data_IF_638213250545
#
_entry.id   IF_638213250545
#
_cell.length_a   1.000
_cell.length_b   1.000
_cell.length_c   1.000
_cell.angle_alpha   90.00
_cell.angle_beta   90.00
_cell.angle_gamma   90.00
#
_symmetry.space_group_name_H-M   'P 1'
#
loop_
_entity.id
_entity.type
_entity.pdbx_description
1 polymer ?
#
# COMPACT_ATOMS: atom_id res chain seq x y z
N UNK A 1 -0.74 -3.72 5.82
CA UNK A 1 0.42 -2.50 6.87
C UNK A 1 -1.23 -1.01 6.67
N UNK A 2 -0.99 0.02 8.01
CA UNK A 2 -1.61 1.01 7.97
C UNK A 2 -3.39 0.74 8.62
N UNK A 3 -3.55 -0.50 9.61
CA UNK A 3 -4.93 -0.32 9.89
C UNK A 3 -4.80 0.27 11.35
N UNK A 4 -6.25 1.15 11.86
CA UNK A 4 -6.07 0.92 12.86
C UNK A 4 -7.74 0.96 13.37
N UNK A 5 -7.78 0.33 14.15
CA UNK A 5 -9.07 -0.18 15.13
C UNK A 5 -9.62 0.56 15.93
N UNK A 6 -10.97 0.65 15.94
CA UNK A 6 -11.74 1.38 17.10
C UNK A 6 -12.52 0.53 18.19
N UNK A 7 -12.12 1.04 19.23
CA UNK A 7 -12.46 -0.21 20.48
C UNK A 7 -13.31 0.99 21.23
N UNK A 8 -14.50 1.00 21.64
CA UNK A 8 -15.03 1.97 23.22
C UNK A 8 -14.49 3.75 22.52
N UNK A 9 -14.78 3.88 21.37
CA UNK A 9 -14.17 5.39 20.94
C UNK A 9 -12.68 5.37 21.27
N UNK A 10 -11.99 4.26 21.46
CA UNK A 10 -10.57 4.56 21.31
C UNK A 10 -9.50 4.10 20.28
N UNK A 11 -8.90 4.24 20.13
CA UNK A 11 -7.93 3.48 18.83
C UNK A 11 -6.93 2.51 19.93
N UNK A 12 -7.08 0.97 18.99
CA UNK A 12 -6.57 -0.23 19.91
C UNK A 12 -4.94 0.35 19.51
N UNK A 13 -4.51 0.83 18.72
CA UNK A 13 -3.20 1.03 18.07
C UNK A 13 -2.38 2.45 18.93
N UNK A 14 -1.44 1.37 19.94
CA UNK A 14 -1.05 2.65 21.01
C UNK A 14 0.24 3.14 20.48
N UNK A 15 1.24 1.68 19.60
CA UNK A 15 2.58 1.93 19.39
C UNK A 15 3.49 1.02 18.40
N UNK A 16 3.75 1.15 18.24
CA UNK A 16 5.03 0.51 16.89
C UNK A 16 4.37 -1.05 17.12
N UNK A 17 4.99 -1.97 18.05
CA UNK A 17 4.62 -2.64 18.43
C UNK A 17 2.89 -3.03 17.95
N UNK A 18 1.89 -2.24 17.95
CA UNK A 18 0.50 -2.85 17.13
C UNK A 18 0.35 -1.99 15.91
N UNK A 19 1.30 -1.05 15.69
CA UNK A 19 0.92 -0.13 14.22
C UNK A 19 2.22 -0.62 13.61
N UNK A 20 2.56 -1.81 13.26
CA UNK A 20 3.83 -1.76 12.48
C UNK A 20 4.37 -1.27 11.37
N UNK A 21 5.45 -0.27 11.03
CA UNK A 21 5.85 -0.04 9.82
C UNK A 21 6.52 -0.74 9.00
N UNK A 22 6.97 -0.63 7.28
CA UNK A 22 7.13 -1.33 6.84
C UNK A 22 8.63 -1.68 6.82
N UNK A 23 9.42 -2.83 7.18
CA UNK A 23 10.71 -2.74 7.88
C UNK A 23 11.53 -3.05 6.37
N UNK A 24 12.70 -3.01 6.64
CA UNK A 24 13.96 -3.16 5.36
C UNK A 24 13.65 -4.48 4.55
N UNK A 25 12.63 -6.14 5.60
CA UNK A 25 13.31 -7.11 4.79
C UNK A 25 11.44 -6.95 3.91
N UNK A 26 10.54 -5.92 4.21
CA UNK A 26 9.57 -6.19 3.28
C UNK A 26 9.58 -4.83 2.17
N UNK A 27 10.23 -4.26 2.42
CA UNK A 27 10.62 -3.06 1.44
C UNK A 27 10.84 -3.84 -0.67
N UNK A 28 9.81 -3.26 -1.05
CA UNK A 28 10.17 -3.55 -2.23
C UNK A 28 11.39 -3.08 -2.80
N UNK A 29 11.77 -3.82 -4.55
CA UNK A 29 12.65 -2.75 -5.02
C UNK A 29 12.20 -2.14 -6.14
N UNK A 30 12.65 -0.46 -5.82
CA UNK A 30 12.05 0.38 -6.23
C UNK A 30 13.05 0.79 -7.17
N UNK A 31 12.42 1.27 -8.60
CA UNK A 31 13.13 1.90 -9.91
C UNK A 31 12.50 3.22 -9.91
N UNK A 32 13.07 4.05 -10.13
CA UNK A 32 12.64 5.52 -10.39
C UNK A 32 13.25 5.89 -11.57
N UNK A 33 12.25 6.39 -12.80
CA UNK A 33 12.40 6.94 -13.90
C UNK A 33 11.49 8.45 -14.52
N UNK A 34 12.31 9.26 -14.25
CA UNK A 34 11.96 10.24 -14.56
C UNK A 34 11.97 10.63 -15.77
N UNK A 35 10.87 11.40 -16.05
CA UNK A 35 10.27 11.64 -17.90
C UNK A 35 10.21 13.47 -17.76
N UNK A 36 11.58 13.67 -18.67
CA UNK A 36 11.24 15.24 -18.80
C UNK A 36 10.38 15.46 -19.58
N UNK A 37 9.73 16.54 -19.20
CA UNK A 37 8.40 16.93 -20.21
C UNK A 37 8.34 18.53 -20.55
N UNK A 38 8.68 19.31 -20.04
CA UNK A 38 8.73 20.62 -20.36
C UNK A 38 7.81 21.51 -19.92
N UNK A 39 7.02 20.70 -19.08
CA UNK A 39 5.58 21.55 -18.72
C UNK A 39 5.56 22.23 -17.03
N UNK A 40 4.85 22.41 -16.85
CA UNK A 40 4.48 22.91 -15.21
C UNK A 40 5.42 22.24 -14.36
N UNK A 41 5.77 23.10 -13.37
CA UNK A 41 6.53 22.46 -11.97
C UNK A 41 5.33 21.74 -11.13
N UNK A 42 4.53 20.70 -10.99
CA UNK A 42 3.96 20.53 -10.00
C UNK A 42 4.59 19.63 -8.80
N UNK A 43 3.50 19.62 -7.81
CA UNK A 43 4.10 18.48 -6.67
C UNK A 43 3.74 16.93 -7.11
N UNK A 44 4.74 16.41 -6.34
CA UNK A 44 4.91 14.78 -6.63
C UNK A 44 4.50 14.02 -5.55
N UNK A 45 4.37 14.67 -4.27
CA UNK A 45 4.40 13.85 -2.98
C UNK A 45 3.24 13.06 -2.89
N UNK A 46 2.23 14.14 -2.31
CA UNK A 46 0.84 13.13 -2.19
C UNK A 46 0.21 12.62 -3.55
N UNK A 47 -0.40 13.12 -4.35
CA UNK A 47 -0.41 12.43 -5.64
C UNK A 47 0.28 10.77 -5.81
N UNK A 48 1.39 10.61 -6.00
CA UNK A 48 2.02 9.26 -5.70
C UNK A 48 1.55 8.38 -4.79
N UNK A 49 1.01 8.37 -3.42
CA UNK A 49 0.15 7.82 -2.58
C UNK A 49 -1.13 7.59 -3.05
N UNK A 50 -1.91 7.63 -3.84
CA UNK A 50 -2.93 7.08 -4.37
C UNK A 50 -3.43 5.98 -5.49
N UNK A 51 -1.83 6.14 -5.96
CA UNK A 51 -1.85 5.25 -6.93
C UNK A 51 -1.03 4.03 -6.24
N UNK A 52 -0.44 4.14 -5.40
CA UNK A 52 0.67 2.92 -4.66
C UNK A 52 -0.01 1.50 -4.33
N UNK A 53 -1.04 1.92 -3.70
CA UNK A 53 -2.19 0.36 -3.55
C UNK A 53 -3.19 0.56 -4.94
N UNK A 54 -3.54 0.55 -5.33
CA UNK A 54 -4.03 0.19 -6.49
C UNK A 54 -3.21 -0.34 -7.67
N UNK A 55 -2.38 -0.17 -8.14
CA UNK A 55 -1.10 -0.93 -8.25
C UNK A 55 -0.80 -1.85 -8.01
N UNK A 56 -0.45 -1.94 -6.67
CA UNK A 56 -0.02 -3.44 -5.80
C UNK A 56 -1.19 -4.21 -6.28
N UNK A 57 -2.83 -4.01 -5.90
CA UNK A 57 -3.77 -4.85 -6.47
C UNK A 57 -3.87 -5.24 -7.29
N UNK A 58 -3.74 -4.28 -8.57
CA UNK A 58 -3.84 -4.94 -10.13
C UNK A 58 -2.52 -6.20 -10.48
N UNK A 59 -1.64 -5.61 -9.65
CA UNK A 59 -0.51 -6.51 -9.97
C UNK A 59 -1.39 -7.53 -9.41
N UNK A 60 -1.32 -8.13 -7.80
CA UNK A 60 -2.24 -9.30 -7.25
C UNK A 60 -3.04 -10.00 -8.46
N UNK A 61 -3.89 -9.02 -8.69
CA UNK A 61 -5.20 -9.90 -9.83
C UNK A 61 -4.05 -10.31 -11.33
N UNK A 62 -3.32 -9.75 -11.84
CA UNK A 62 -2.59 -9.99 -12.84
C UNK A 62 -1.85 -11.32 -12.20
N UNK A 63 -1.29 -11.58 -11.38
CA UNK A 63 -0.41 -12.57 -11.03
C UNK A 63 -1.35 -14.08 -10.67
N UNK A 64 -2.71 -13.75 -10.01
CA UNK A 64 -2.99 -14.60 -9.47
C UNK A 64 -4.63 -14.96 -10.18
N UNK A 65 -5.28 -14.05 -10.49
CA UNK A 65 -6.58 -13.75 -10.72
C UNK A 65 -7.50 -13.25 -9.88
N UNK A 66 -7.12 -13.15 -8.33
CA UNK A 66 -7.65 -13.15 -7.08
C UNK A 66 -8.28 -11.40 -7.05
N UNK A 67 -9.09 -10.75 -7.06
CA UNK A 67 -9.53 -9.35 -7.43
C UNK A 67 -9.62 -8.91 -5.43
N UNK A 68 -8.72 -7.96 -5.04
CA UNK A 68 -8.86 -8.02 -3.79
C UNK A 68 -9.58 -6.44 -3.75
N UNK A 69 -10.24 -6.47 -2.78
CA UNK A 69 -11.08 -5.35 -2.25
C UNK A 69 -11.42 -4.91 -0.97
N UNK A 70 -10.29 -5.21 0.01
CA UNK A 70 -10.42 -4.90 1.05
C UNK A 70 -9.02 -5.01 1.83
N UNK A 71 -9.01 -3.69 2.09
CA UNK A 71 -7.45 -3.25 2.64
C UNK A 71 -7.22 -3.24 3.93
N UNK A 72 -6.35 -3.39 4.97
CA UNK A 72 -4.44 -3.80 4.45
C UNK A 72 -4.78 -5.48 4.02
N UNK A 73 -4.19 -5.73 3.50
CA UNK A 73 -3.64 -7.33 3.21
C UNK A 73 -4.17 -8.38 3.86
N UNK A 74 -3.28 -8.14 5.36
CA UNK A 74 -3.68 -9.05 5.91
C UNK A 74 -3.47 -10.36 5.84
N UNK A 75 -4.26 -11.57 6.50
CA UNK A 75 -4.13 -13.26 5.99
C UNK A 75 -5.04 -13.35 4.95
N UNK A 76 -5.47 -12.31 3.45
CA UNK A 76 -6.18 -12.58 3.14
C UNK A 76 -5.80 -13.60 2.01
N UNK A 77 -6.34 -14.95 1.98
CA UNK A 77 -5.70 -15.69 0.29
C UNK A 77 -5.70 -15.21 -0.83
N UNK A 78 -3.96 -15.05 -1.16
CA UNK A 78 -3.30 -14.96 -2.57
C UNK A 78 -3.74 -15.82 -3.51
N UNK A 79 -3.90 -17.16 -2.96
CA UNK A 79 -3.77 -18.53 -4.17
C UNK A 79 -4.62 -18.58 -5.01
N UNK A 80 -4.17 -18.31 -6.60
CA UNK A 80 -5.21 -18.37 -7.42
C UNK A 80 -6.17 -19.55 -7.55
N UNK A 81 -7.34 -18.81 -7.54
CA UNK A 81 -8.46 -19.99 -7.68
C UNK A 81 -8.23 -21.27 -8.44
#
# INVERSE_FOLDING_TARGET
>A
YGQCTLKDGRIEQTNFHSYPPVKMADMPRVETIVMPSGGFWGGVGEPTIAVAAPAVLNAIYAATGVRIRKLPLGEQSLKRA
#
